data_IF_987514687520
#
_entry.id   IF_987514687520
#
_cell.length_a   1.000
_cell.length_b   1.000
_cell.length_c   1.000
_cell.angle_alpha   90.00
_cell.angle_beta   90.00
_cell.angle_gamma   90.00
#
_symmetry.space_group_name_H-M   'P 1'
#
loop_
_entity.id
_entity.type
_entity.pdbx_description
1 polymer ?
#
# COMPACT_ATOMS: atom_id res chain seq x y z
N UNK A 1 13.09 -31.03 -19.77
CA UNK A 1 14.44 -30.23 -20.94
C UNK A 1 15.41 -29.78 -19.68
N UNK A 2 16.59 -29.86 -20.44
CA UNK A 2 17.84 -29.76 -19.16
C UNK A 2 18.32 -28.38 -19.30
N UNK A 3 19.13 -27.82 -18.63
CA UNK A 3 19.99 -26.69 -18.55
C UNK A 3 20.34 -26.21 -20.15
N UNK A 4 20.17 -27.04 -21.32
CA UNK A 4 20.44 -26.61 -22.37
C UNK A 4 19.52 -26.03 -23.26
N UNK A 5 18.13 -25.89 -22.52
CA UNK A 5 16.76 -25.64 -23.16
C UNK A 5 17.01 -23.92 -23.09
N UNK A 6 17.14 -24.11 -21.25
CA UNK A 6 16.78 -22.59 -21.27
C UNK A 6 18.30 -21.40 -22.21
N UNK A 7 19.48 -22.23 -22.35
CA UNK A 7 20.43 -21.41 -23.11
C UNK A 7 20.04 -20.96 -24.88
N UNK A 8 19.13 -22.28 -24.95
CA UNK A 8 18.55 -22.21 -26.67
C UNK A 8 17.33 -20.88 -26.03
N UNK A 9 16.52 -20.62 -25.38
CA UNK A 9 15.70 -19.81 -25.26
C UNK A 9 16.27 -18.76 -24.80
N UNK A 10 17.32 -18.47 -24.47
CA UNK A 10 18.21 -16.59 -24.18
C UNK A 10 18.46 -16.64 -25.44
N UNK A 11 19.23 -17.12 -26.26
CA UNK A 11 19.43 -16.94 -27.61
C UNK A 11 18.41 -16.42 -28.74
N UNK A 12 17.01 -17.34 -28.45
CA UNK A 12 16.09 -16.90 -29.58
C UNK A 12 15.98 -15.71 -28.83
N UNK A 13 15.52 -15.50 -27.56
CA UNK A 13 14.98 -14.12 -27.30
C UNK A 13 15.78 -13.13 -27.15
N UNK A 14 17.34 -13.27 -27.70
CA UNK A 14 18.23 -12.01 -27.78
C UNK A 14 18.33 -11.83 -26.19
N UNK A 15 18.63 -12.57 -25.51
CA UNK A 15 19.19 -12.14 -23.81
C UNK A 15 20.21 -12.62 -23.52
N UNK A 16 21.15 -11.70 -23.62
CA UNK A 16 22.55 -11.30 -23.45
C UNK A 16 23.03 -12.55 -21.71
N UNK A 17 23.91 -13.28 -21.69
CA UNK A 17 24.57 -14.37 -21.17
C UNK A 17 25.72 -14.85 -20.63
N UNK A 18 26.18 -15.18 -19.91
CA UNK A 18 27.91 -15.36 -20.03
C UNK A 18 27.59 -16.74 -19.01
N UNK A 19 28.69 -17.78 -19.33
CA UNK A 19 28.64 -19.11 -18.44
C UNK A 19 29.84 -18.97 -17.30
N UNK A 20 29.21 -19.01 -16.07
CA UNK A 20 30.34 -18.52 -15.01
C UNK A 20 30.58 -20.00 -14.57
N UNK A 21 31.78 -20.08 -13.89
CA UNK A 21 32.02 -21.21 -13.20
C UNK A 21 31.16 -21.85 -12.26
N UNK A 22 30.59 -20.66 -11.20
CA UNK A 22 29.79 -20.81 -10.23
C UNK A 22 28.15 -21.18 -11.11
N UNK A 23 27.63 -20.61 -11.99
CA UNK A 23 27.04 -20.41 -12.69
C UNK A 23 26.20 -19.80 -13.82
N UNK A 24 24.68 -19.82 -14.54
CA UNK A 24 24.64 -18.71 -15.89
C UNK A 24 23.63 -17.54 -14.86
N UNK A 25 25.07 -16.50 -15.81
CA UNK A 25 24.81 -14.87 -15.26
C UNK A 25 23.84 -14.09 -16.93
N UNK A 26 22.70 -13.70 -16.54
CA UNK A 26 22.15 -12.81 -17.47
C UNK A 26 22.60 -11.24 -17.31
N UNK A 27 22.87 -10.52 -18.14
CA UNK A 27 23.71 -9.32 -17.99
C UNK A 27 22.63 -8.37 -18.04
N UNK A 28 21.38 -8.98 -18.36
CA UNK A 28 20.32 -7.61 -18.68
C UNK A 28 18.93 -8.35 -18.41
N UNK A 29 17.70 -7.88 -18.61
CA UNK A 29 16.69 -7.99 -18.17
C UNK A 29 16.20 -9.50 -18.96
N UNK A 30 15.75 -10.27 -18.24
CA UNK A 30 15.73 -11.77 -18.50
C UNK A 30 13.76 -11.75 -18.24
N UNK A 31 13.26 -12.11 -19.62
CA UNK A 31 11.64 -12.50 -19.89
C UNK A 31 12.18 -13.68 -20.31
N UNK A 32 11.51 -14.47 -19.41
CA UNK A 32 11.18 -16.02 -19.90
C UNK A 32 9.75 -16.51 -19.57
N UNK A 33 8.50 -15.17 -19.81
CA UNK A 33 7.66 -15.43 -19.32
C UNK A 33 6.63 -16.06 -20.55
N UNK A 34 5.43 -16.74 -20.41
CA UNK A 34 4.71 -17.67 -21.30
C UNK A 34 5.87 -18.18 -21.96
N UNK A 35 6.80 -19.71 -21.49
CA UNK A 35 7.58 -20.34 -21.94
C UNK A 35 7.64 -21.39 -21.56
N UNK A 36 8.11 -23.14 -22.09
CA UNK A 36 8.02 -23.70 -21.76
C UNK A 36 9.04 -24.30 -20.08
N UNK A 37 10.04 -23.35 -20.18
CA UNK A 37 11.17 -23.62 -19.04
C UNK A 37 10.24 -23.94 -17.73
N UNK A 38 10.67 -24.82 -17.15
CA UNK A 38 10.72 -25.33 -15.90
C UNK A 38 11.53 -26.02 -14.39
N UNK A 39 12.46 -25.24 -15.02
CA UNK A 39 13.76 -25.53 -13.75
C UNK A 39 14.57 -24.14 -14.76
N UNK A 40 15.31 -23.76 -13.44
CA UNK A 40 16.41 -22.71 -13.99
C UNK A 40 17.52 -23.41 -13.09
N UNK A 41 19.11 -23.24 -13.38
CA UNK A 41 19.79 -23.52 -12.71
C UNK A 41 20.43 -23.23 -11.11
N UNK A 42 20.95 -23.91 -10.70
CA UNK A 42 21.76 -23.55 -9.58
C UNK A 42 22.62 -22.30 -9.89
N UNK A 43 23.00 -21.53 -8.29
CA UNK A 43 23.42 -20.10 -9.05
C UNK A 43 23.02 -18.86 -10.21
N UNK A 44 22.00 -19.38 -10.61
CA UNK A 44 21.23 -18.32 -11.46
C UNK A 44 21.09 -16.87 -11.54
N UNK A 45 21.74 -16.19 -12.13
CA UNK A 45 21.83 -14.68 -11.83
C UNK A 45 21.59 -14.03 -13.00
N UNK A 46 20.53 -12.56 -12.51
CA UNK A 46 20.17 -11.98 -13.37
C UNK A 46 20.38 -10.83 -12.89
N UNK A 47 21.11 -9.46 -13.75
CA UNK A 47 21.46 -8.16 -13.14
C UNK A 47 20.70 -7.17 -13.61
N UNK A 48 19.43 -7.67 -14.28
CA UNK A 48 18.14 -7.06 -14.64
C UNK A 48 16.93 -7.56 -14.12
N UNK A 49 15.70 -7.56 -14.33
CA UNK A 49 14.76 -7.92 -14.03
C UNK A 49 14.60 -9.64 -14.85
N UNK A 50 13.83 -10.39 -13.68
CA UNK A 50 13.47 -11.67 -13.85
C UNK A 50 11.89 -12.07 -14.12
N UNK A 51 11.45 -12.20 -15.59
CA UNK A 51 10.01 -12.27 -15.32
C UNK A 51 9.81 -13.82 -15.34
N UNK A 52 9.12 -14.87 -14.77
CA UNK A 52 9.04 -16.02 -14.71
C UNK A 52 7.30 -16.26 -15.13
N UNK A 53 6.70 -15.20 -14.96
CA UNK A 53 4.79 -15.24 -14.94
C UNK A 53 4.72 -16.65 -16.09
N UNK A 54 3.62 -17.32 -16.08
CA UNK A 54 3.16 -18.35 -16.76
C UNK A 54 4.04 -19.30 -17.11
N UNK A 55 5.09 -19.63 -16.22
CA UNK A 55 6.28 -20.77 -16.98
C UNK A 55 5.79 -22.11 -16.18
N UNK A 56 6.40 -23.16 -16.72
CA UNK A 56 6.10 -24.51 -15.99
C UNK A 56 6.98 -24.59 -14.76
N UNK A 57 8.05 -23.74 -14.06
CA UNK A 57 8.74 -23.55 -12.89
C UNK A 57 8.00 -23.61 -11.94
N UNK A 58 8.17 -25.09 -10.93
CA UNK A 58 7.43 -25.32 -9.60
C UNK A 58 8.57 -24.63 -8.40
N UNK A 59 9.85 -24.84 -8.76
CA UNK A 59 11.14 -24.55 -7.43
C UNK A 59 11.57 -24.00 -8.20
N UNK A 60 12.06 -22.81 -7.68
CA UNK A 60 13.30 -21.77 -7.88
C UNK A 60 14.59 -22.31 -7.40
N UNK A 61 15.81 -22.20 -7.82
CA UNK A 61 17.57 -22.89 -7.63
C UNK A 61 18.16 -22.02 -6.08
N UNK A 62 18.67 -22.79 -5.62
CA UNK A 62 19.08 -22.50 -4.94
C UNK A 62 20.88 -21.59 -5.22
N UNK A 63 20.84 -19.70 -4.41
CA UNK A 63 21.27 -19.27 -4.95
C UNK A 63 21.22 -18.54 -5.88
N UNK A 64 20.29 -18.28 -6.42
CA UNK A 64 19.44 -17.15 -7.36
C UNK A 64 19.09 -15.84 -6.50
N UNK A 65 19.98 -15.05 -7.57
CA UNK A 65 19.64 -13.95 -7.43
C UNK A 65 19.45 -13.00 -8.43
N UNK A 66 18.18 -11.95 -8.22
CA UNK A 66 18.15 -11.13 -9.34
C UNK A 66 18.33 -9.36 -8.78
N UNK A 67 19.15 -8.65 -9.65
CA UNK A 67 19.29 -7.43 -9.56
C UNK A 67 18.30 -6.06 -9.35
N UNK A 68 17.43 -6.86 -10.10
CA UNK A 68 15.71 -5.71 -9.96
C UNK A 68 14.70 -6.65 -9.81
N UNK A 69 13.88 -6.56 -10.64
CA UNK A 69 11.93 -6.99 -9.99
C UNK A 69 12.46 -8.46 -10.02
N UNK A 70 11.88 -9.42 -9.62
CA UNK A 70 11.67 -10.75 -9.87
C UNK A 70 10.08 -11.36 -9.94
N UNK A 71 9.39 -11.09 -10.71
CA UNK A 71 7.67 -11.21 -11.42
C UNK A 71 7.48 -12.91 -10.93
N UNK A 72 7.09 -13.69 -9.95
CA UNK A 72 6.68 -14.91 -9.95
C UNK A 72 4.71 -15.22 -10.31
N UNK A 73 4.22 -14.21 -10.63
CA UNK A 73 2.53 -14.11 -10.22
C UNK A 73 1.74 -14.83 -11.46
N UNK A 74 1.18 -15.46 -9.95
CA UNK A 74 0.29 -16.77 -10.92
C UNK A 74 1.04 -18.36 -10.81
N UNK A 75 2.39 -18.36 -9.97
CA UNK A 75 3.70 -19.43 -10.42
C UNK A 75 2.72 -20.77 -9.26
N UNK A 76 2.61 -21.36 -9.43
CA UNK A 76 2.35 -22.26 -8.56
C UNK A 76 3.91 -22.94 -8.23
N UNK A 77 4.29 -22.17 -7.51
CA UNK A 77 5.43 -22.58 -6.84
C UNK A 77 5.62 -22.43 -5.19
N UNK A 78 5.95 -23.96 -4.63
CA UNK A 78 5.51 -24.30 -3.30
C UNK A 78 6.57 -23.40 -2.36
N UNK A 79 7.47 -22.81 -2.31
CA UNK A 79 8.54 -22.65 -1.45
C UNK A 79 9.61 -21.55 -2.19
N UNK A 80 10.07 -20.28 -1.40
CA UNK A 80 11.15 -19.64 -2.03
C UNK A 80 12.19 -20.37 -1.25
N UNK A 81 13.45 -20.20 -1.70
CA UNK A 81 14.76 -20.92 -1.46
C UNK A 81 15.36 -20.13 -0.76
N UNK A 82 16.24 -20.26 0.43
CA UNK A 82 17.08 -20.11 1.44
C UNK A 82 17.96 -19.18 0.74
N UNK A 83 18.01 -18.13 0.85
CA UNK A 83 19.57 -17.07 -0.03
C UNK A 83 18.55 -15.81 -0.52
N UNK A 84 17.42 -16.17 -1.11
CA UNK A 84 16.66 -15.25 -2.01
C UNK A 84 17.18 -14.10 -1.94
N UNK A 85 17.66 -13.25 -2.81
CA UNK A 85 18.10 -11.97 -3.07
C UNK A 85 17.57 -11.37 -3.98
N UNK A 86 16.68 -10.14 -3.88
CA UNK A 86 16.15 -9.29 -5.15
C UNK A 86 16.46 -7.80 -4.67
N UNK A 87 16.70 -7.36 -5.62
CA UNK A 87 18.04 -6.01 -5.44
C UNK A 87 17.18 -5.18 -5.33
N UNK A 88 15.40 -5.32 -6.72
CA UNK A 88 14.39 -4.47 -6.03
C UNK A 88 13.20 -5.28 -5.94
N UNK A 89 11.74 -5.52 -6.20
CA UNK A 89 10.59 -5.54 -6.14
C UNK A 89 10.75 -7.20 -6.41
N UNK A 90 9.77 -7.98 -5.60
CA UNK A 90 9.22 -8.77 -5.53
C UNK A 90 7.93 -9.35 -5.55
N UNK A 91 7.14 -9.81 -6.66
CA UNK A 91 6.08 -10.53 -6.89
C UNK A 91 5.42 -11.72 -6.71
N UNK A 92 5.21 -12.05 -5.42
CA UNK A 92 4.42 -13.07 -5.53
C UNK A 92 3.07 -13.45 -5.84
N UNK A 93 2.38 -12.29 -6.04
CA UNK A 93 0.85 -12.45 -6.21
C UNK A 93 0.00 -13.71 -6.96
N UNK A 94 -0.89 -14.45 -6.48
CA UNK A 94 -1.69 -15.59 -6.74
C UNK A 94 -0.56 -16.56 -7.10
N UNK A 95 0.58 -16.80 -5.98
CA UNK A 95 1.45 -18.12 -5.55
C UNK A 95 1.02 -18.75 -5.19
N UNK A 96 1.50 -19.79 -5.05
CA UNK A 96 1.06 -21.23 -3.98
C UNK A 96 1.97 -21.12 -2.89
N UNK A 97 2.91 -20.20 -2.95
CA UNK A 97 3.70 -19.71 -1.99
C UNK A 97 3.03 -20.01 -0.17
N UNK A 98 3.21 -20.12 0.80
CA UNK A 98 2.83 -20.35 1.67
C UNK A 98 3.77 -19.60 3.42
N UNK A 99 5.29 -19.75 2.75
CA UNK A 99 6.19 -19.19 3.97
C UNK A 99 7.31 -18.29 3.17
N UNK A 100 7.64 -16.91 3.74
CA UNK A 100 8.57 -16.28 3.05
C UNK A 100 9.75 -16.98 3.88
N UNK A 101 11.29 -17.17 3.50
CA UNK A 101 12.46 -17.16 4.26
C UNK A 101 12.43 -16.47 5.02
N UNK A 102 13.49 -16.59 6.61
CA UNK A 102 13.57 -15.89 7.28
C UNK A 102 15.00 -14.87 6.78
N UNK A 103 15.37 -15.41 5.59
CA UNK A 103 16.77 -14.69 5.44
C UNK A 103 16.35 -13.90 4.25
N UNK A 104 15.07 -13.54 3.28
CA UNK A 104 14.61 -13.00 2.72
C UNK A 104 15.35 -11.98 2.79
N UNK A 105 16.03 -11.19 1.25
CA UNK A 105 16.39 -9.97 1.24
C UNK A 105 15.96 -9.54 0.19
N UNK A 106 15.17 -7.89 0.01
CA UNK A 106 14.19 -7.10 -0.79
C UNK A 106 14.56 -5.86 -0.43
N UNK A 107 15.39 -4.70 -2.14
CA UNK A 107 15.80 -3.84 -1.72
C UNK A 107 14.41 -3.03 -2.21
N UNK A 108 13.36 -3.50 -2.86
CA UNK A 108 12.21 -2.82 -3.25
C UNK A 108 10.90 -2.82 -2.56
N UNK A 109 9.72 -3.19 -3.41
CA UNK A 109 8.63 -3.31 -2.82
C UNK A 109 8.70 -5.19 -2.50
N UNK A 110 7.45 -5.50 -2.08
CA UNK A 110 6.67 -6.75 -2.16
C UNK A 110 5.41 -6.95 -1.96
N UNK A 111 4.82 -7.43 -2.84
CA UNK A 111 3.70 -8.06 -3.64
C UNK A 111 2.95 -9.51 -3.02
N UNK A 112 2.93 -9.36 -1.74
CA UNK A 112 1.54 -10.73 -1.43
C UNK A 112 0.24 -11.12 -1.82
N UNK A 113 0.08 -10.36 -2.70
CA UNK A 113 -1.30 -10.65 -2.94
C UNK A 113 -2.12 -11.85 -3.31
N UNK A 114 -3.25 -12.30 -2.79
CA UNK A 114 -3.69 -13.35 -2.72
C UNK A 114 -2.88 -14.65 -2.53
N UNK A 115 -1.48 -14.73 -2.21
CA UNK A 115 -0.51 -15.53 -1.18
C UNK A 115 -0.68 -16.41 -0.11
N UNK A 116 -0.86 -17.22 -0.07
CA UNK A 116 -1.77 -18.56 1.10
C UNK A 116 -0.84 -18.36 2.19
N UNK A 117 -0.19 -17.04 2.47
CA UNK A 117 1.24 -16.73 3.20
C UNK A 117 0.34 -16.96 4.67
N UNK A 118 1.15 -17.40 5.73
CA UNK A 118 0.13 -16.75 7.06
C UNK A 118 0.77 -16.22 8.02
N UNK A 119 2.26 -16.34 8.05
CA UNK A 119 3.19 -15.55 8.70
C UNK A 119 3.90 -13.86 7.84
N UNK A 120 4.33 -13.05 8.07
CA UNK A 120 5.73 -12.45 8.20
C UNK A 120 6.81 -12.60 8.94
N UNK A 121 8.11 -13.22 8.24
CA UNK A 121 9.17 -13.25 9.31
C UNK A 121 9.80 -11.77 10.13
N UNK A 122 9.66 -12.47 11.44
CA UNK A 122 10.53 -11.07 11.94
C UNK A 122 11.42 -10.37 11.61
N UNK A 123 11.58 -9.17 11.76
CA UNK A 123 12.67 -7.97 11.08
C UNK A 123 12.65 -7.65 9.58
N UNK A 124 11.25 -8.38 9.27
CA UNK A 124 11.27 -8.44 7.76
C UNK A 124 11.18 -6.45 7.42
N UNK A 125 12.10 -6.12 6.41
CA UNK A 125 12.24 -4.53 6.03
C UNK A 125 12.16 -4.75 5.13
N UNK A 126 10.99 -3.54 4.52
CA UNK A 126 10.66 -3.55 2.86
C UNK A 126 10.41 -2.12 2.96
N UNK A 127 12.14 -1.56 1.81
CA UNK A 127 11.85 -0.17 1.52
C UNK A 127 11.20 0.51 0.41
N UNK A 128 10.26 0.14 -0.25
CA UNK A 128 8.92 0.55 -0.81
C UNK A 128 7.50 0.50 -0.13
N UNK A 129 6.43 -0.37 -1.03
CA UNK A 129 5.63 -1.00 -0.91
C UNK A 129 5.33 -2.46 -0.30
N UNK A 130 4.69 -2.49 0.61
CA UNK A 130 4.10 -4.21 1.18
C UNK A 130 2.87 -4.40 1.02
N UNK A 131 2.22 -5.21 0.03
CA UNK A 131 1.05 -5.75 -0.09
C UNK A 131 0.51 -6.56 0.10
N UNK A 132 -0.13 -6.83 1.38
CA UNK A 132 -0.85 -8.08 1.94
C UNK A 132 -2.43 -8.14 1.69
N UNK A 133 -2.89 -7.42 1.04
CA UNK A 133 -4.31 -7.72 0.47
C UNK A 133 -4.47 -9.26 -0.01
N UNK A 134 -6.00 -9.52 0.97
CA UNK A 134 -6.24 -10.96 0.50
C UNK A 134 -5.22 -12.21 0.81
N UNK A 135 -4.35 -11.57 1.74
CA UNK A 135 -3.69 -12.54 2.37
C UNK A 135 -4.01 -13.32 4.06
N UNK A 136 -4.09 -14.93 4.29
CA UNK A 136 -4.55 -15.34 5.61
C UNK A 136 -4.38 -14.86 6.29
N UNK A 137 -3.04 -13.77 6.90
CA UNK A 137 -2.06 -13.38 7.51
C UNK A 137 -3.42 -12.27 8.63
N UNK A 138 -3.06 -12.79 9.99
CA UNK A 138 -4.23 -12.21 10.91
C UNK A 138 -2.92 -11.31 11.43
N UNK A 139 -1.76 -11.01 11.77
CA UNK A 139 -1.18 -10.36 12.48
C UNK A 139 0.57 -10.33 11.94
N UNK A 140 0.96 -8.36 12.22
CA UNK A 140 2.00 -8.49 11.59
C UNK A 140 2.84 -8.21 12.51
N UNK A 141 4.22 -9.01 12.22
CA UNK A 141 5.46 -8.88 13.26
C UNK A 141 5.81 -7.36 13.69
N UNK A 142 6.24 -7.52 15.28
CA UNK A 142 7.27 -6.41 15.88
C UNK A 142 7.90 -5.56 14.46
N UNK A 143 8.21 -4.55 15.05
CA UNK A 143 9.00 -3.58 14.07
C UNK A 143 8.96 -3.64 13.04
N UNK A 144 8.18 -3.73 12.89
CA UNK A 144 7.54 -3.91 10.71
C UNK A 144 7.92 -2.47 10.16
N UNK A 145 8.93 -2.55 9.61
CA UNK A 145 8.71 -1.25 8.74
C UNK A 145 8.44 -1.13 7.06
N UNK A 146 7.92 -0.43 6.34
CA UNK A 146 7.40 -0.29 4.84
C UNK A 146 7.54 1.45 4.66
N UNK A 147 7.59 1.50 3.48
CA UNK A 147 7.59 3.12 3.04
C UNK A 147 5.97 3.19 2.39
N UNK A 148 5.25 2.02 2.09
CA UNK A 148 3.99 1.94 1.87
C UNK A 148 3.36 0.28 2.54
N UNK A 149 2.00 0.09 3.12
CA UNK A 149 1.58 -0.58 3.30
C UNK A 149 -0.13 -0.98 2.90
N UNK A 150 -0.26 -2.11 2.33
CA UNK A 150 -1.67 -2.15 2.04
C UNK A 150 -2.27 -3.58 2.69
N UNK A 151 -3.24 -3.28 3.44
CA UNK A 151 -3.99 -4.13 4.47
C UNK A 151 -5.25 -4.48 3.68
N UNK A 152 -5.46 -3.99 2.39
CA UNK A 152 -7.30 -3.70 2.00
C UNK A 152 -7.75 -5.31 2.58
N UNK A 153 -8.78 -5.52 3.14
CA UNK A 153 -9.51 -6.48 3.13
C UNK A 153 -8.44 -7.96 3.65
N UNK A 154 -7.57 -7.51 4.51
CA UNK A 154 -7.17 -8.47 5.38
C UNK A 154 -7.68 -9.07 6.70
N UNK A 155 -6.96 -9.98 7.08
CA UNK A 155 -7.64 -10.70 8.56
C UNK A 155 -7.32 -9.97 9.67
N UNK A 156 -6.02 -8.75 9.82
CA UNK A 156 -5.40 -8.51 10.74
C UNK A 156 -6.66 -8.19 11.33
N UNK A 157 -6.14 -7.53 12.71
CA UNK A 157 -7.57 -6.81 13.47
C UNK A 157 -6.64 -5.93 14.33
N UNK A 158 -5.38 -5.87 14.54
CA UNK A 158 -4.69 -4.94 15.17
C UNK A 158 -3.65 -4.55 14.59
N UNK A 159 -2.79 -3.63 14.50
CA UNK A 159 -2.04 -3.06 14.34
C UNK A 159 -0.39 -2.99 15.49
N UNK A 160 0.85 -3.11 15.35
CA UNK A 160 1.74 -3.50 16.13
C UNK A 160 2.04 -1.99 16.77
N UNK A 161 2.29 -1.45 17.90
CA UNK A 161 2.67 -0.42 18.34
C UNK A 161 3.88 0.25 17.77
N UNK A 162 4.84 -0.52 17.05
CA UNK A 162 6.39 -0.15 16.87
C UNK A 162 6.42 0.17 15.50
N UNK A 163 4.88 -0.31 14.41
CA UNK A 163 4.56 -0.08 13.27
C UNK A 163 5.58 0.93 12.73
N UNK A 164 6.44 0.98 11.76
CA UNK A 164 7.00 2.44 11.07
C UNK A 164 6.40 2.05 9.65
N UNK A 165 5.27 3.35 9.18
CA UNK A 165 5.34 3.45 8.15
C UNK A 165 5.10 4.89 7.50
N UNK A 166 6.24 5.09 6.39
CA UNK A 166 6.21 6.61 6.05
C UNK A 166 5.72 7.02 5.17
N UNK A 167 4.97 6.40 4.17
CA UNK A 167 4.63 6.85 2.96
C UNK A 167 2.70 6.48 3.06
N UNK A 168 2.03 5.71 1.92
CA UNK A 168 0.72 5.39 2.21
C UNK A 168 0.45 4.25 2.72
N UNK A 169 -0.72 4.26 3.58
CA UNK A 169 -1.48 2.91 4.43
C UNK A 169 -2.46 2.54 4.16
N UNK A 170 -3.13 2.03 3.51
CA UNK A 170 -4.25 1.34 3.36
C UNK A 170 -5.17 0.68 4.08
N UNK A 171 -6.26 1.31 5.05
CA UNK A 171 -6.74 -0.06 5.75
C UNK A 171 -8.51 -0.17 5.59
N UNK A 172 -8.57 -0.15 3.88
CA UNK A 172 -9.83 -0.13 3.11
C UNK A 172 -10.36 -1.12 3.87
N UNK A 173 -11.50 -1.64 4.23
CA UNK A 173 -12.53 -3.15 4.57
C UNK A 173 -11.57 -3.97 5.36
N UNK A 174 -11.01 -2.96 6.47
CA UNK A 174 -10.47 -4.14 7.57
C UNK A 174 -11.40 -3.86 8.97
N UNK A 175 -11.07 -4.60 9.76
CA UNK A 175 -11.63 -4.88 10.72
C UNK A 175 -10.81 -4.15 11.94
N UNK A 176 -9.85 -3.88 12.25
CA UNK A 176 -9.18 -2.66 12.57
C UNK A 176 -9.94 -1.47 13.33
N UNK A 177 -9.81 -1.57 14.85
CA UNK A 177 -10.20 -0.68 15.57
C UNK A 177 -9.90 0.53 15.89
N UNK A 178 -8.36 0.14 16.33
CA UNK A 178 -7.82 1.85 16.68
C UNK A 178 -6.24 1.47 15.37
N UNK A 179 -5.55 2.92 15.72
CA UNK A 179 -4.90 2.98 15.07
C UNK A 179 -3.78 3.55 16.43
N UNK A 180 -1.97 3.20 16.00
CA UNK A 180 -1.54 3.69 17.04
C UNK A 180 -1.54 5.19 17.21
N UNK A 181 -0.89 5.67 18.32
CA UNK A 181 -0.78 7.14 18.47
C UNK A 181 -0.09 8.62 17.75
N UNK A 182 0.93 7.85 17.52
CA UNK A 182 1.87 9.05 16.25
C UNK A 182 2.58 8.49 15.60
N UNK A 183 1.28 8.02 14.57
CA UNK A 183 1.30 7.56 13.07
C UNK A 183 1.65 9.01 12.33
N UNK A 184 2.89 9.08 11.95
CA UNK A 184 2.84 10.09 10.60
C UNK A 184 2.69 9.33 9.44
N UNK A 185 1.87 9.57 8.24
CA UNK A 185 1.96 8.87 7.14
C UNK A 185 1.70 10.48 5.94
N UNK A 186 2.07 9.61 4.80
CA UNK A 186 2.11 10.61 3.52
C UNK A 186 0.49 10.36 3.53
N UNK A 187 -0.11 9.35 3.26
CA UNK A 187 -1.89 8.97 2.92
C UNK A 187 -2.10 8.10 4.01
N UNK A 188 -3.85 8.18 4.26
CA UNK A 188 -4.12 7.21 5.18
C UNK A 188 -5.58 6.90 4.52
N UNK A 189 -5.65 5.72 4.00
CA UNK A 189 -7.71 5.20 3.37
C UNK A 189 -7.77 4.54 4.23
N UNK A 190 -8.99 4.93 5.45
CA UNK A 190 -9.97 4.03 6.53
C UNK A 190 -11.24 3.73 5.93
N UNK A 191 -11.73 3.91 4.69
CA UNK A 191 -12.82 3.51 4.03
C UNK A 191 -13.52 2.33 4.05
N UNK A 192 -14.74 2.39 5.29
CA UNK A 192 -15.23 1.52 5.31
C UNK A 192 -14.44 0.15 6.03
N UNK A 193 -13.44 1.08 7.10
CA UNK A 193 -12.54 0.08 8.09
C UNK A 193 -13.48 0.46 9.37
N UNK A 194 -13.14 -0.65 10.04
CA UNK A 194 -13.71 -0.93 11.77
C UNK A 194 -13.39 0.53 12.93
N UNK A 195 -12.53 1.68 12.34
CA UNK A 195 -12.07 2.35 12.62
C UNK A 195 -13.08 3.48 13.92
N UNK A 196 -13.15 3.47 14.84
CA UNK A 196 -13.96 4.77 15.70
C UNK A 196 -14.18 5.80 15.76
N UNK A 197 -12.51 6.14 15.87
CA UNK A 197 -11.71 7.35 16.52
C UNK A 197 -10.34 7.26 15.62
N UNK A 198 -9.97 8.78 15.61
CA UNK A 198 -8.44 9.04 15.06
C UNK A 198 -7.78 9.47 16.56
N UNK A 199 -6.27 9.03 16.53
CA UNK A 199 -5.76 9.33 17.51
C UNK A 199 -5.10 10.97 17.03
N UNK A 200 -5.20 11.60 18.69
CA UNK A 200 -4.33 13.09 18.57
C UNK A 200 -3.43 13.48 18.13
N UNK A 201 -2.13 12.33 18.04
CA UNK A 201 -1.68 12.93 17.04
C UNK A 201 -1.05 12.43 16.01
N UNK A 202 -1.83 11.59 14.82
CA UNK A 202 -2.02 11.31 13.82
C UNK A 202 -1.79 13.10 12.93
N UNK A 203 -0.31 12.23 12.13
CA UNK A 203 -0.10 13.65 11.05
C UNK A 203 -0.20 12.84 9.66
N UNK A 204 -1.01 13.67 8.86
CA UNK A 204 -1.19 13.49 7.12
C UNK A 204 -0.57 13.96 6.51
N UNK A 205 0.49 13.74 5.53
CA UNK A 205 0.97 15.07 4.57
C UNK A 205 0.03 15.12 3.41
N UNK A 206 -0.41 13.91 3.14
CA UNK A 206 -1.57 13.64 1.48
C UNK A 206 -3.01 13.46 1.88
N UNK A 207 -2.91 12.51 1.80
CA UNK A 207 -4.82 12.11 0.90
C UNK A 207 -5.23 11.35 2.49
N UNK A 208 -6.34 11.95 3.79
CA UNK A 208 -7.31 11.08 4.37
C UNK A 208 -8.61 10.67 4.24
N UNK A 209 -9.11 9.59 3.97
CA UNK A 209 -10.09 9.22 3.43
C UNK A 209 -10.47 8.87 4.39
N UNK A 210 -11.85 8.96 4.98
CA UNK A 210 -12.60 8.41 5.60
C UNK A 210 -13.89 8.47 5.65
N UNK A 211 -14.18 8.33 4.16
CA UNK A 211 -15.07 7.62 3.87
C UNK A 211 -16.12 6.34 4.21
N UNK A 212 -17.57 6.37 4.76
CA UNK A 212 -17.64 4.72 4.49
C UNK A 212 -17.41 4.62 6.57
N UNK A 213 -16.83 5.57 7.37
CA UNK A 213 -16.46 5.33 8.42
C UNK A 213 -17.36 5.64 9.71
N UNK A 214 -17.00 4.79 10.97
CA UNK A 214 -17.80 4.69 12.07
C UNK A 214 -17.55 6.35 12.95
N UNK A 215 -16.55 6.99 12.42
CA UNK A 215 -16.02 8.44 12.65
C UNK A 215 -16.83 9.17 12.96
N UNK A 216 -17.49 9.76 14.17
CA UNK A 216 -18.48 10.96 14.69
C UNK A 216 -17.75 11.93 14.73
N UNK A 217 -16.32 12.05 15.03
CA UNK A 217 -15.79 13.47 15.41
C UNK A 217 -14.49 13.55 14.66
N UNK A 218 -13.85 14.71 14.63
CA UNK A 218 -12.11 14.83 14.48
C UNK A 218 -11.61 15.12 16.12
N UNK A 219 -10.35 15.12 15.87
CA UNK A 219 -9.90 15.92 17.33
C UNK A 219 -9.68 17.08 17.32
N UNK A 220 -9.81 17.33 18.60
CA UNK A 220 -9.87 18.96 18.71
C UNK A 220 -7.90 19.30 18.08
N UNK A 221 -7.90 20.72 17.50
CA UNK A 221 -6.87 20.79 16.95
C UNK A 221 -6.43 19.95 15.81
N UNK A 222 -7.37 19.66 15.00
CA UNK A 222 -6.91 18.18 14.40
C UNK A 222 -6.77 19.20 12.55
N UNK A 223 -5.25 18.92 11.75
CA UNK A 223 -5.21 19.78 11.06
C UNK A 223 -4.20 18.35 9.98
N UNK A 224 -4.49 18.71 8.81
CA UNK A 224 -3.48 17.82 7.69
C UNK A 224 -3.48 18.94 6.46
N UNK A 225 -2.11 18.54 5.88
CA UNK A 225 -1.70 19.30 5.09
C UNK A 225 -2.33 19.27 3.80
N UNK A 226 -2.78 17.73 3.51
CA UNK A 226 -3.28 17.62 2.20
C UNK A 226 -4.68 17.49 2.02
N UNK A 227 -5.23 16.69 1.47
CA UNK A 227 -6.89 16.22 1.54
C UNK A 227 -7.18 16.16 2.62
N UNK A 228 -9.02 15.56 2.79
CA UNK A 228 -9.86 15.10 3.41
C UNK A 228 -10.99 15.14 3.00
N UNK A 229 -11.20 13.67 2.81
CA UNK A 229 -12.17 13.36 2.09
C UNK A 229 -13.23 12.56 3.30
N UNK A 230 -14.62 13.26 3.56
CA UNK A 230 -14.95 12.74 4.85
C UNK A 230 -16.40 12.50 4.18
N UNK A 231 -16.92 12.09 2.78
CA UNK A 231 -18.18 11.66 1.70
C UNK A 231 -18.52 10.59 2.53
N UNK A 232 -20.10 10.67 3.04
CA UNK A 232 -21.00 9.57 3.38
C UNK A 232 -19.87 8.90 4.75
N UNK A 233 -19.41 10.33 5.55
CA UNK A 233 -18.74 9.95 6.72
C UNK A 233 -20.21 10.14 8.31
N UNK A 234 -19.69 9.47 9.37
CA UNK A 234 -20.85 9.84 10.10
C UNK A 234 -20.32 11.07 11.10
N UNK A 235 -19.57 12.01 10.37
CA UNK A 235 -18.98 13.63 11.15
C UNK A 235 -19.99 13.78 11.53
N UNK A 236 -20.50 14.49 12.33
CA UNK A 236 -21.60 15.58 12.21
C UNK A 236 -21.56 16.76 12.32
N UNK A 237 -20.11 17.66 12.96
CA UNK A 237 -19.52 18.84 13.03
C UNK A 237 -18.04 18.77 12.86
N UNK A 238 -17.27 19.93 12.29
CA UNK A 238 -15.69 20.28 11.98
C UNK A 238 -15.34 20.72 13.35
N UNK A 239 -14.01 20.11 13.96
CA UNK A 239 -13.41 21.39 15.33
C UNK A 239 -13.04 22.94 14.32
N UNK A 240 -13.46 23.41 15.49
CA UNK A 240 -13.25 25.09 15.42
C UNK A 240 -11.81 25.06 14.89
N UNK A 241 -11.18 25.67 14.19
CA UNK A 241 -10.08 25.84 13.40
C UNK A 241 -9.59 24.53 12.36
N UNK A 242 -10.37 23.90 12.15
CA UNK A 242 -9.95 22.49 11.32
C UNK A 242 -9.39 23.76 10.06
N UNK A 243 -8.30 22.60 9.42
CA UNK A 243 -7.08 23.35 8.35
C UNK A 243 -6.90 22.16 7.67
N UNK A 244 -7.21 22.07 6.45
CA UNK A 244 -7.24 21.47 5.47
C UNK A 244 -6.24 21.95 4.30
N UNK A 245 -5.02 21.80 3.80
CA UNK A 245 -4.29 22.49 3.17
C UNK A 245 -4.42 22.09 1.52
N UNK A 246 -5.14 20.54 1.09
CA UNK A 246 -6.05 20.40 -0.11
C UNK A 246 -7.58 20.84 -0.10
N UNK A 247 -8.35 19.84 -0.77
CA UNK A 247 -9.52 19.41 -0.93
C UNK A 247 -10.64 19.10 0.58
N UNK A 248 -11.45 19.49 0.44
CA UNK A 248 -12.56 18.93 1.94
C UNK A 248 -13.63 18.64 1.18
N UNK A 249 -14.20 17.26 0.79
CA UNK A 249 -15.07 16.71 0.46
C UNK A 249 -16.48 16.53 1.20
N UNK A 250 -17.48 17.28 2.06
CA UNK A 250 -18.22 16.89 3.16
C UNK A 250 -19.64 16.36 2.27
N UNK A 251 -19.86 15.93 1.04
CA UNK A 251 -20.79 15.42 0.37
C UNK A 251 -21.83 14.32 1.01
N UNK A 252 -22.63 14.65 1.31
CA UNK A 252 -23.54 13.50 1.89
C UNK A 252 -22.81 13.09 3.32
N UNK A 253 -22.77 13.79 4.26
CA UNK A 253 -22.41 14.60 5.30
C UNK A 253 -24.06 14.64 5.88
N UNK A 254 -24.03 14.20 7.48
CA UNK A 254 -24.91 15.28 8.11
C UNK A 254 -24.66 16.85 8.78
N UNK A 255 -23.83 17.27 8.01
CA UNK A 255 -23.29 18.89 8.76
C UNK A 255 -24.01 19.78 8.33
N UNK A 256 -24.60 20.36 9.09
CA UNK A 256 -25.58 21.36 8.89
C UNK A 256 -24.87 23.12 8.91
N UNK A 257 -23.72 23.45 9.88
CA UNK A 257 -23.01 24.35 10.23
C UNK A 257 -21.63 23.92 10.12
N UNK A 258 -20.70 25.48 9.52
CA UNK A 258 -19.09 25.19 9.09
C UNK A 258 -18.67 25.83 10.13
N UNK A 259 -17.58 24.97 11.34
CA UNK A 259 -17.17 26.18 12.38
C UNK A 259 -16.28 27.29 12.28
N UNK A 260 -15.95 28.28 12.76
CA UNK A 260 -15.27 29.49 13.31
C UNK A 260 -14.37 28.70 12.79
N UNK A 261 -13.54 29.87 11.78
CA UNK A 261 -11.65 29.37 12.01
C UNK A 261 -11.77 28.40 10.44
N UNK A 262 -12.63 27.54 10.03
CA UNK A 262 -12.48 26.93 9.27
C UNK A 262 -11.43 27.22 7.81
N UNK A 263 -9.89 26.43 7.59
CA UNK A 263 -9.26 26.99 6.63
C UNK A 263 -9.11 25.89 5.65
N UNK A 264 -9.24 25.95 4.17
CA UNK A 264 -9.02 24.99 3.00
C UNK A 264 -8.36 25.26 1.96
N UNK A 265 -7.39 25.25 1.67
CA UNK A 265 -6.18 26.16 0.72
C UNK A 265 -6.98 24.98 -0.41
N UNK A 266 -7.55 24.84 -0.84
CA UNK A 266 -8.39 24.06 -2.20
C UNK A 266 -9.80 24.31 -2.05
N UNK A 267 -10.60 23.00 -2.85
CA UNK A 267 -11.85 23.49 -3.38
C UNK A 267 -12.75 22.49 -1.91
N UNK A 268 -13.91 23.49 -1.31
CA UNK A 268 -14.66 22.54 0.00
C UNK A 268 -15.80 22.63 -1.07
N UNK A 269 -15.64 21.46 -0.86
CA UNK A 269 -17.12 20.58 -1.42
C UNK A 269 -18.76 20.25 -0.45
N UNK A 270 -19.62 21.44 -1.10
CA UNK A 270 -20.89 21.21 -0.11
C UNK A 270 -22.31 21.02 -0.48
N UNK A 271 -21.88 20.01 -1.84
CA UNK A 271 -22.83 19.71 -2.53
C UNK A 271 -23.84 18.71 -2.15
N UNK A 272 -24.96 18.99 -1.90
CA UNK A 272 -26.37 18.52 -1.37
C UNK A 272 -26.23 18.67 0.23
N UNK A 273 -25.13 19.67 0.42
CA UNK A 273 -25.97 19.97 2.48
C UNK A 273 -26.90 21.12 2.69
N UNK A 274 -27.36 21.33 3.68
CA UNK A 274 -28.49 22.49 3.98
C UNK A 274 -27.53 23.47 4.81
N UNK A 275 -26.24 23.83 4.03
CA UNK A 275 -25.42 24.72 4.32
C UNK A 275 -26.27 26.43 4.39
N UNK A 276 -26.46 26.76 5.61
CA UNK A 276 -27.42 28.22 5.32
C UNK A 276 -26.51 29.51 4.97
N UNK A 277 -25.06 29.39 6.07
CA UNK A 277 -24.58 30.48 6.28
C UNK A 277 -22.92 29.94 6.14
N UNK A 278 -22.19 30.58 5.59
CA UNK A 278 -20.38 30.26 5.95
C UNK A 278 -20.56 31.38 6.44
N UNK A 279 -19.58 30.66 7.43
CA UNK A 279 -18.87 31.89 8.59
C UNK A 279 -17.98 32.90 8.29
N UNK A 280 -18.07 34.09 8.39
CA UNK A 280 -17.16 35.48 8.38
C UNK A 280 -15.43 35.06 8.32
N UNK A 281 -15.36 34.40 9.12
CA UNK A 281 -13.72 33.77 9.43
C UNK A 281 -13.19 33.01 8.72
N UNK A 282 -14.19 32.43 8.06
CA UNK A 282 -13.43 31.19 6.88
C UNK A 282 -12.74 31.43 5.68
N UNK A 283 -11.96 30.70 5.41
CA UNK A 283 -10.50 30.36 3.98
C UNK A 283 -11.16 29.23 3.27
N UNK A 284 -11.47 29.42 2.18
CA UNK A 284 -11.82 28.50 1.39
C UNK A 284 -10.78 28.81 -0.17
N UNK A 285 -10.07 28.20 -1.13
CA UNK A 285 -9.55 28.20 -2.01
C UNK A 285 -10.72 28.58 -3.22
N UNK A 286 -11.58 27.44 -3.33
CA UNK A 286 -12.71 27.50 -4.06
C UNK A 286 -14.21 26.61 -2.55
N UNK A 287 -15.19 27.08 -3.63
CA UNK A 287 -16.31 26.81 -2.71
C UNK A 287 -17.56 26.04 -3.60
N UNK A 288 -17.94 24.58 -3.88
CA UNK A 288 -18.89 24.34 -4.76
C UNK A 288 -20.15 24.11 -3.72
N UNK A 289 -21.24 24.74 -3.94
CA UNK A 289 -22.14 24.30 -3.10
C UNK A 289 -23.74 24.91 -4.20
N UNK A 290 -24.75 24.25 -3.43
CA UNK A 290 -26.20 24.60 -4.65
C UNK A 290 -26.33 26.34 -4.36
N UNK A 291 -27.41 26.06 -4.47
CA UNK A 291 -28.02 27.36 -5.17
C UNK A 291 -28.80 28.52 -3.73
N UNK A 292 -28.36 27.69 -3.01
CA UNK A 292 -29.04 28.76 -1.74
C UNK A 292 -27.99 29.20 -0.75
N UNK A 293 -27.07 28.84 -0.67
CA UNK A 293 -25.78 29.32 0.24
C UNK A 293 -26.06 30.95 0.17
N UNK A 294 -26.01 31.67 1.35
CA UNK A 294 -25.89 33.20 1.32
C UNK A 294 -24.44 33.08 1.96
N UNK A 295 -23.40 33.83 1.39
CA UNK A 295 -22.91 34.71 2.23
C UNK A 295 -23.44 35.78 3.39
N UNK A 296 -23.08 35.70 4.16
CA UNK A 296 -23.39 36.68 5.37
C UNK A 296 -22.78 37.95 4.79
N UNK A 297 -22.96 39.03 4.80
CA UNK A 297 -22.91 40.23 4.49
C UNK A 297 -22.25 41.08 5.67
N UNK A 298 -21.31 41.55 5.71
CA UNK A 298 -21.22 42.36 6.91
C UNK A 298 -21.94 43.33 6.71
#
# INVERSE_FOLDING_TARGET
MSSHDLKTLLVQRKIPFVEEVAGLRVTADCNLSKSAVFELPKNFCVDGYLNLTSTAIRHLPEGLKVGAWLSLTGLAVDELPAGLTVGGALDLNGTSVTRLPADIAIGGGLDLRGAPIQSLPDGLSIVDGLDLSGTPITELPSNLSASGLNLQGSAITQLPADLHVSGGMNLRDTAITRLPNDLQLWGLNLRNSAVTSLPTGLQIGGLLDLRETAITALPDGFSIAGSLDLRGSSIQSLPIGLSVGGGLDLRQTSITDLPARLKVGGLLNLQGLDIKTLPEDMEAGDVSHGTAVRRRLP
#
